data_IF_554447506232
#
_entry.id   IF_554447506232
#
_cell.length_a   1.000
_cell.length_b   1.000
_cell.length_c   1.000
_cell.angle_alpha   90.00
_cell.angle_beta   90.00
_cell.angle_gamma   90.00
#
_symmetry.space_group_name_H-M   'P 1'
#
loop_
_entity.id
_entity.type
_entity.pdbx_description
1 polymer ?
#
# COMPACT_ATOMS: atom_id res chain seq x y z
N UNK A 1 4.02 10.80 -9.86
CA UNK A 1 6.03 9.59 -10.60
C UNK A 1 6.60 9.19 -9.91
N UNK A 2 6.27 7.67 -10.31
CA UNK A 2 6.93 6.51 -9.80
C UNK A 2 7.96 5.94 -10.35
N UNK A 3 8.93 6.66 -10.17
CA UNK A 3 10.59 5.83 -10.31
C UNK A 3 10.85 4.87 -9.31
N UNK A 4 11.45 4.07 -9.44
CA UNK A 4 11.96 3.19 -8.82
C UNK A 4 13.32 3.80 -7.46
N UNK A 5 13.31 3.19 -5.94
CA UNK A 5 13.69 4.11 -5.11
C UNK A 5 15.55 3.95 -5.45
N UNK A 6 16.01 2.81 -5.71
CA UNK A 6 17.13 2.48 -5.97
C UNK A 6 17.44 3.39 -7.28
N UNK A 7 17.27 3.37 -8.45
CA UNK A 7 17.42 4.66 -9.65
C UNK A 7 17.50 5.86 -9.06
N UNK A 8 16.85 6.36 -7.96
CA UNK A 8 17.17 7.53 -7.61
C UNK A 8 18.40 7.91 -6.70
N UNK A 9 19.00 7.28 -5.82
CA UNK A 9 19.96 6.95 -5.30
C UNK A 9 21.14 7.14 -6.40
N UNK A 10 20.88 6.67 -7.56
CA UNK A 10 22.28 6.46 -8.08
C UNK A 10 22.49 7.58 -8.93
N UNK A 11 21.04 8.30 -9.80
CA UNK A 11 20.84 9.44 -10.01
C UNK A 11 21.56 10.72 -8.93
N UNK A 12 20.84 10.56 -7.95
CA UNK A 12 21.25 11.83 -6.89
C UNK A 12 22.97 12.04 -6.65
N UNK A 13 24.08 11.00 -6.78
CA UNK A 13 24.96 10.82 -6.31
C UNK A 13 25.69 11.66 -7.69
N UNK A 14 25.17 11.20 -8.66
CA UNK A 14 25.87 12.10 -10.25
C UNK A 14 25.08 13.46 -10.40
N UNK A 15 24.09 13.81 -9.63
CA UNK A 15 23.66 14.86 -10.09
C UNK A 15 24.80 16.39 -8.84
N UNK A 16 24.97 15.81 -7.91
CA UNK A 16 25.14 16.56 -6.49
C UNK A 16 26.47 16.37 -7.16
N UNK A 17 27.36 15.58 -7.86
CA UNK A 17 29.23 15.85 -8.30
C UNK A 17 28.59 17.09 -9.46
N UNK A 18 27.82 16.83 -9.92
CA UNK A 18 27.83 18.50 -11.41
C UNK A 18 27.23 19.45 -10.53
N UNK A 19 26.34 19.59 -9.41
CA UNK A 19 25.93 20.67 -9.44
C UNK A 19 25.34 21.07 -7.66
N UNK A 20 26.60 21.72 -6.91
CA UNK A 20 26.82 21.52 -5.48
C UNK A 20 26.03 22.06 -5.12
N UNK A 21 25.26 22.84 -5.41
CA UNK A 21 24.05 23.46 -4.66
C UNK A 21 22.69 22.94 -5.00
N UNK A 22 22.57 22.07 -5.70
CA UNK A 22 21.21 21.42 -5.95
C UNK A 22 20.19 20.57 -5.24
N UNK A 23 19.21 20.99 -4.11
CA UNK A 23 18.44 20.88 -3.40
C UNK A 23 17.21 19.38 -4.45
N UNK A 24 17.51 18.69 -3.83
CA UNK A 24 17.02 17.56 -3.98
C UNK A 24 15.44 17.68 -3.20
N UNK A 25 14.24 17.93 -3.63
CA UNK A 25 13.05 17.77 -2.35
C UNK A 25 13.11 16.40 -2.82
N UNK A 26 12.87 15.35 -2.26
CA UNK A 26 11.91 13.63 -2.25
C UNK A 26 10.93 13.77 -2.26
N UNK A 27 9.77 13.66 -3.51
CA UNK A 27 8.99 13.90 -3.37
C UNK A 27 7.66 12.84 -3.41
N UNK A 28 8.09 12.22 -2.46
CA UNK A 28 7.88 10.85 -1.95
C UNK A 28 7.22 11.28 -1.01
N UNK A 29 5.67 11.35 -0.79
CA UNK A 29 5.29 11.74 0.53
C UNK A 29 5.33 10.52 1.35
N UNK A 30 5.22 10.86 2.96
CA UNK A 30 5.29 10.00 4.42
C UNK A 30 3.90 9.04 4.21
N UNK A 31 3.20 9.62 3.26
CA UNK A 31 2.02 8.67 3.28
C UNK A 31 1.80 7.43 2.41
N UNK A 32 2.81 7.82 1.51
CA UNK A 32 3.34 6.88 0.02
C UNK A 32 4.16 5.51 1.34
N UNK A 33 5.14 5.74 1.82
CA UNK A 33 5.96 4.83 2.50
C UNK A 33 4.85 4.32 3.94
N UNK A 34 4.20 4.63 4.17
CA UNK A 34 3.26 4.46 5.38
C UNK A 34 2.31 3.40 5.19
N UNK A 35 2.15 3.24 3.79
CA UNK A 35 1.12 2.16 3.08
C UNK A 35 1.75 1.42 2.18
N UNK A 36 3.20 1.76 1.96
CA UNK A 36 3.75 0.43 1.80
C UNK A 36 4.31 -0.29 3.11
N UNK A 37 4.89 0.25 3.79
CA UNK A 37 5.23 -0.63 4.98
C UNK A 37 3.70 -1.23 5.72
N UNK A 38 2.49 -0.74 5.57
CA UNK A 38 1.08 -1.49 5.84
C UNK A 38 0.98 -2.64 4.72
N UNK A 39 1.13 -2.61 3.67
CA UNK A 39 1.15 -3.59 3.16
C UNK A 39 2.19 -5.04 2.95
N UNK A 40 3.22 -4.80 2.97
CA UNK A 40 4.57 -5.38 3.63
C UNK A 40 4.24 -6.07 4.96
N UNK A 41 3.34 -5.42 5.82
CA UNK A 41 3.05 -6.49 7.25
C UNK A 41 1.51 -6.95 7.26
N UNK A 42 0.95 -6.81 5.68
CA UNK A 42 -0.71 -7.14 6.02
C UNK A 42 -0.27 -8.72 4.92
N UNK A 43 0.34 -7.89 3.66
CA UNK A 43 0.48 -9.06 2.99
C UNK A 43 0.74 -10.62 2.86
N UNK A 44 1.88 -10.71 3.83
CA UNK A 44 2.11 -12.37 4.71
C UNK A 44 1.36 -12.82 5.27
N UNK A 45 0.38 -12.18 5.94
CA UNK A 45 -0.79 -12.78 6.14
C UNK A 45 -2.11 -13.08 5.93
N UNK A 46 -2.14 -12.91 4.67
CA UNK A 46 -3.79 -13.07 4.48
C UNK A 46 -3.10 -13.42 2.58
N UNK A 47 -4.19 -14.23 2.00
CA UNK A 47 -4.31 -15.21 0.54
C UNK A 47 -4.36 -14.51 -0.42
N UNK A 48 -4.95 -13.12 -0.22
CA UNK A 48 -5.20 -12.30 -1.20
C UNK A 48 -5.23 -10.79 -0.84
N UNK A 49 -4.94 -9.81 -1.01
CA UNK A 49 -4.89 -8.10 -1.00
C UNK A 49 -5.57 -7.59 -2.47
N UNK A 50 -6.51 -6.80 -1.55
CA UNK A 50 -7.36 -6.23 -2.51
C UNK A 50 -6.75 -4.18 -2.33
N UNK A 51 -6.14 -3.79 -3.58
CA UNK A 51 -5.93 -2.63 -3.51
C UNK A 51 -6.92 -1.50 -4.01
N UNK A 52 -7.37 -0.99 -3.09
CA UNK A 52 -8.49 0.06 -4.32
C UNK A 52 -8.05 1.21 -4.74
N UNK A 53 -8.44 1.06 -6.15
CA UNK A 53 -8.03 2.69 -6.44
C UNK A 53 -7.69 2.44 -8.00
N UNK A 54 -7.22 3.88 -8.47
CA UNK A 54 -7.73 4.20 -10.21
C UNK A 54 -6.32 3.45 -10.46
N UNK A 55 -6.51 2.89 -12.07
CA UNK A 55 -5.04 2.08 -12.64
C UNK A 55 -4.74 2.92 -13.24
N UNK A 56 -4.69 4.54 -13.70
CA UNK A 56 -3.62 5.34 -13.99
C UNK A 56 -2.63 6.13 -12.96
N UNK A 57 -3.18 5.66 -11.27
CA UNK A 57 -2.37 5.98 -10.57
C UNK A 57 -0.84 4.68 -10.14
N UNK A 58 -0.32 5.45 -10.31
CA UNK A 58 1.06 4.60 -10.30
C UNK A 58 1.51 4.45 -8.91
N UNK A 59 0.58 5.22 -7.65
CA UNK A 59 0.94 4.45 -6.23
C UNK A 59 -0.25 3.25 -6.10
N UNK A 60 -1.07 3.36 -6.63
CA UNK A 60 -2.13 2.09 -6.21
C UNK A 60 -1.25 1.09 -7.02
N UNK A 61 -0.67 1.31 -8.29
CA UNK A 61 -0.50 0.04 -9.29
C UNK A 61 1.15 -0.52 -8.28
N UNK A 62 1.61 0.16 -7.75
CA UNK A 62 2.65 -0.09 -6.62
C UNK A 62 2.44 -0.99 -5.70
N UNK A 63 1.68 -0.53 -4.95
CA UNK A 63 0.60 -1.56 -3.66
C UNK A 63 0.75 -2.67 -4.01
N UNK A 64 -0.49 -2.73 -5.34
CA UNK A 64 -0.86 -3.75 -5.73
C UNK A 64 0.20 -4.54 -6.25
N UNK A 65 1.42 -4.37 -6.90
CA UNK A 65 2.88 -5.03 -7.23
C UNK A 65 2.95 -5.68 -6.32
N UNK A 66 3.38 -4.48 -4.90
CA UNK A 66 4.31 -4.99 -3.89
C UNK A 66 3.08 -6.51 -3.46
N UNK A 67 2.53 -6.36 -3.09
CA UNK A 67 1.19 -7.01 -2.20
C UNK A 67 1.49 -8.28 -3.34
N UNK A 68 1.29 -8.45 -4.54
CA UNK A 68 1.34 -9.41 -5.71
C UNK A 68 2.88 -10.39 -5.22
N UNK A 69 3.94 -9.39 -5.40
CA UNK A 69 5.12 -9.86 -5.50
C UNK A 69 5.18 -10.79 -3.46
N UNK A 70 4.25 -10.75 -2.70
CA UNK A 70 4.45 -10.65 -1.31
C UNK A 70 3.57 -12.23 -1.13
N UNK A 71 2.48 -12.14 -1.35
CA UNK A 71 1.05 -12.93 -0.62
C UNK A 71 1.05 -14.09 -2.06
N UNK A 72 1.29 -13.38 -3.96
CA UNK A 72 0.97 -14.24 -4.72
C UNK A 72 -0.55 -13.78 -5.76
N UNK A 73 -1.11 -13.35 -4.89
CA UNK A 73 -2.43 -12.71 -5.32
C UNK A 73 -2.73 -11.53 -4.50
N UNK A 74 -2.33 -10.98 -5.62
CA UNK A 74 -2.30 -8.39 -5.36
C UNK A 74 -3.30 -8.39 -6.37
N UNK A 75 -4.50 -7.22 -6.30
CA UNK A 75 -5.17 -7.09 -7.19
C UNK A 75 -5.45 -5.90 -7.02
N UNK A 76 -5.59 -4.97 -8.28
CA UNK A 76 -6.09 -3.29 -7.97
C UNK A 76 -7.29 -3.72 -8.48
N UNK A 77 -8.23 -2.81 -7.88
CA UNK A 77 -9.67 -2.30 -7.70
C UNK A 77 -10.03 -0.79 -7.82
N UNK A 78 -10.96 -0.75 -9.00
CA UNK A 78 -11.43 0.66 -8.90
C UNK A 78 -12.50 0.79 -7.64
N UNK A 79 -13.52 -0.23 -7.68
CA UNK A 79 -14.43 -0.17 -6.68
C UNK A 79 -15.02 -1.62 -6.74
N UNK A 80 -15.94 -1.84 -5.63
CA UNK A 80 -17.38 -2.84 -5.09
C UNK A 80 -17.58 -3.75 -6.36
N UNK A 81 -17.49 -3.20 -7.53
CA UNK A 81 -18.34 -3.43 -8.69
C UNK A 81 -17.20 -4.92 -9.83
N UNK A 82 -15.62 -4.37 -9.63
CA UNK A 82 -14.53 -4.97 -9.88
C UNK A 82 -14.34 -6.58 -9.40
N UNK A 83 -15.26 -6.64 -7.90
CA UNK A 83 -14.63 -7.88 -7.18
C UNK A 83 -15.54 -9.18 -8.33
N UNK A 84 -14.29 -9.46 -8.85
CA UNK A 84 -15.35 -11.26 -9.52
C UNK A 84 -15.36 -12.49 -8.46
N UNK A 85 -16.55 -12.58 -7.95
CA UNK A 85 -16.94 -13.84 -7.68
C UNK A 85 -15.99 -15.22 -7.39
N UNK A 86 -15.20 -15.49 -8.73
CA UNK A 86 -14.79 -16.89 -9.10
C UNK A 86 -13.22 -16.55 -8.42
N UNK A 87 -12.85 -15.27 -7.95
CA UNK A 87 -12.04 -15.41 -6.68
C UNK A 87 -11.43 -16.32 -5.68
N UNK A 88 -13.13 -16.36 -5.07
CA UNK A 88 -13.41 -17.06 -4.01
C UNK A 88 -13.94 -18.71 -4.23
N UNK A 89 -14.26 -18.85 -5.37
CA UNK A 89 -14.97 -20.04 -5.51
C UNK A 89 -14.35 -21.30 -5.14
N UNK A 90 -12.83 -21.77 -4.98
CA UNK A 90 -11.70 -22.83 -4.82
C UNK A 90 -11.74 -23.22 -3.22
N UNK A 91 -12.09 -21.82 -2.65
CA UNK A 91 -11.48 -21.66 -1.17
C UNK A 91 -10.32 -21.43 -0.76
N UNK A 92 -9.42 -21.74 -1.87
CA UNK A 92 -8.24 -21.18 -1.91
C UNK A 92 -8.14 -19.62 -0.83
N UNK A 93 -8.95 -18.93 -0.69
CA UNK A 93 -9.19 -17.61 -0.21
C UNK A 93 -9.57 -17.62 1.30
N UNK A 94 -8.98 -17.27 2.13
CA UNK A 94 -9.89 -17.93 3.32
C UNK A 94 -9.73 -16.29 4.12
N UNK A 95 -8.54 -15.22 3.38
CA UNK A 95 -8.13 -13.99 3.90
C UNK A 95 -7.99 -13.22 2.73
N UNK A 96 -8.76 -12.14 3.22
CA UNK A 96 -8.56 -11.08 2.21
C UNK A 96 -8.20 -9.57 2.84
N UNK A 97 -7.02 -9.27 2.66
CA UNK A 97 -6.39 -7.86 3.04
C UNK A 97 -6.85 -7.03 2.10
N UNK A 98 -7.19 -5.79 2.50
CA UNK A 98 -7.83 -4.21 2.20
C UNK A 98 -7.01 -3.46 2.21
N UNK A 99 -6.33 -2.92 1.11
CA UNK A 99 -5.82 -1.54 1.27
C UNK A 99 -6.13 -0.46 0.03
N UNK A 100 -6.01 0.99 0.27
CA UNK A 100 -6.18 1.93 -0.67
C UNK A 100 -5.08 2.90 -1.21
N UNK A 101 -5.16 3.05 -2.55
CA UNK A 101 -4.45 4.43 -2.82
C UNK A 101 -4.63 5.57 -1.94
N UNK A 102 -3.46 6.20 -2.14
CA UNK A 102 -3.92 7.77 -1.43
C UNK A 102 -4.57 8.71 -1.52
N UNK A 103 -5.12 8.49 -2.91
CA UNK A 103 -6.16 9.42 -3.50
C UNK A 103 -7.92 8.50 -3.69
N UNK A 104 -7.71 7.19 -3.30
CA UNK A 104 -9.15 6.75 -3.61
C UNK A 104 -9.73 7.18 -1.46
N UNK A 105 -11.17 7.58 -2.34
CA UNK A 105 -12.06 7.80 -1.31
C UNK A 105 -12.29 7.11 -0.12
N UNK A 106 -12.79 7.15 1.17
CA UNK A 106 -13.19 6.32 1.66
C UNK A 106 -14.15 5.39 1.94
N UNK A 107 -15.73 5.87 1.21
CA UNK A 107 -16.35 5.30 0.70
C UNK A 107 -16.22 4.04 0.01
N UNK A 108 -15.37 4.30 -1.44
CA UNK A 108 -15.10 3.02 -2.12
C UNK A 108 -14.43 2.42 -1.28
N UNK A 109 -13.65 1.93 -0.70
CA UNK A 109 -13.19 1.60 0.61
C UNK A 109 -14.05 0.87 1.50
N UNK A 110 -15.17 0.92 1.97
CA UNK A 110 -16.22 0.70 2.71
C UNK A 110 -17.27 -0.29 1.69
N UNK A 111 -17.50 0.25 0.41
CA UNK A 111 -18.54 -0.23 -0.44
C UNK A 111 -17.48 -1.76 -0.54
N UNK A 112 -16.47 -2.04 -1.18
CA UNK A 112 -15.48 -3.08 -1.20
C UNK A 112 -15.82 -4.08 0.15
N UNK A 113 -15.46 -3.86 1.43
CA UNK A 113 -15.56 -4.25 2.57
C UNK A 113 -16.73 -4.88 2.42
N UNK A 114 -17.93 -3.96 2.51
CA UNK A 114 -19.23 -4.51 2.52
C UNK A 114 -19.66 -5.59 1.70
N UNK A 115 -19.25 -5.79 0.19
CA UNK A 115 -19.45 -6.43 -0.68
C UNK A 115 -18.78 -8.12 -0.49
N UNK A 116 -17.50 -7.65 0.13
CA UNK A 116 -16.54 -8.97 0.60
C UNK A 116 -17.25 -9.63 1.99
N UNK A 117 -17.74 -8.84 2.99
CA UNK A 117 -18.81 -9.62 4.22
C UNK A 117 -19.90 -9.97 3.54
N UNK A 118 -20.46 -9.62 2.42
CA UNK A 118 -21.58 -9.84 1.85
C UNK A 118 -21.21 -11.61 1.05
N UNK A 119 -19.81 -11.36 0.55
CA UNK A 119 -19.85 -12.69 -0.55
C UNK A 119 -19.05 -14.04 0.52
N UNK A 120 -18.50 -13.75 1.63
CA UNK A 120 -17.89 -14.35 2.68
C UNK A 120 -18.92 -14.79 3.79
N UNK A 121 -19.62 -13.74 4.34
CA UNK A 121 -20.58 -14.33 5.61
C UNK A 121 -19.52 -13.96 6.97
N UNK A 122 -18.36 -13.35 6.39
CA UNK A 122 -17.33 -12.95 7.69
C UNK A 122 -17.65 -11.88 8.59
N UNK A 123 -16.44 -11.70 8.83
CA UNK A 123 -16.35 -9.70 9.26
C UNK A 123 -15.07 -9.12 8.93
N UNK A 124 -15.12 -8.11 8.90
CA UNK A 124 -14.13 -7.35 8.34
C UNK A 124 -13.34 -6.55 9.70
N UNK A 125 -11.98 -6.73 10.01
CA UNK A 125 -11.15 -6.36 10.99
C UNK A 125 -10.11 -4.95 10.46
N UNK A 126 -9.86 -4.39 11.10
CA UNK A 126 -9.25 -3.12 11.02
C UNK A 126 -7.84 -3.33 11.87
N UNK A 127 -6.76 -3.72 11.16
CA UNK A 127 -5.38 -3.83 11.44
C UNK A 127 -4.64 -2.29 11.22
N UNK A 128 -4.66 -1.69 12.77
CA UNK A 128 -3.74 -0.54 12.67
C UNK A 128 -1.89 -1.16 12.53
N UNK A 129 -1.68 -0.55 12.04
CA UNK A 129 0.37 -0.64 11.81
C UNK A 129 0.61 -0.03 13.64
N UNK A 130 1.17 -0.81 13.95
CA UNK A 130 1.88 -0.65 15.35
C UNK A 130 2.51 0.41 15.30
N UNK A 131 2.34 1.78 15.78
CA UNK A 131 2.84 2.96 15.85
C UNK A 131 4.26 2.52 16.65
N UNK A 132 5.19 2.50 15.89
CA UNK A 132 6.74 2.99 16.43
C UNK A 132 6.44 4.21 17.07
N UNK A 133 6.31 4.26 18.66
CA UNK A 133 6.98 5.08 19.26
C UNK A 133 8.47 5.50 19.08
N UNK A 134 8.55 6.59 18.32
CA UNK A 134 9.85 7.15 18.21
C UNK A 134 9.78 7.71 19.90
N UNK A 135 10.69 7.30 20.70
CA UNK A 135 10.89 7.50 22.17
C UNK A 135 11.19 9.40 21.76
N UNK A 136 10.63 9.94 22.63
CA UNK A 136 11.32 11.30 22.81
C UNK A 136 12.52 11.24 23.80
N UNK A 137 13.68 11.41 23.18
CA UNK A 137 14.71 11.66 24.30
C UNK A 137 14.79 13.09 24.18
N UNK A 138 14.02 13.83 25.38
CA UNK A 138 14.79 14.82 25.70
C UNK A 138 15.60 14.50 27.00
N UNK A 139 16.59 15.52 26.96
CA UNK A 139 17.82 15.72 27.54
C UNK A 139 18.93 15.09 27.99
N UNK A 140 20.07 15.29 27.45
CA UNK A 140 21.18 15.81 27.61
C UNK A 140 22.05 16.34 27.34
N UNK A 141 22.10 18.02 27.68
CA UNK A 141 23.53 19.04 27.74
C UNK A 141 22.91 20.00 28.39
N UNK A 142 23.91 20.22 29.29
CA UNK A 142 25.14 20.16 29.53
C UNK A 142 25.79 21.57 29.72
#
# INVERSE_FOLDING_TARGET
>A
TTAHIEDFAVVEQKALKKWPHLKIFHTICNATTKRQSAILELAPKVDMVLVVGSQSSANSKRLASISNDICGNGKLIGSAVDIDTSWFADNSVQSVGISAGASTPQFLVEDVITKLVEISGGKAEVIQPKSNRINNISQTAG
#
